data_IF_522830824729
#
_entry.id   IF_522830824729
#
_cell.length_a   1.000
_cell.length_b   1.000
_cell.length_c   1.000
_cell.angle_alpha   90.00
_cell.angle_beta   90.00
_cell.angle_gamma   90.00
#
_symmetry.space_group_name_H-M   'P 1'
#
loop_
_entity.id
_entity.type
_entity.pdbx_description
1 polymer ?
#
# COMPACT_ATOMS: atom_id res chain seq x y z
N UNK A 1 -8.52 15.38 -65.08
CA UNK A 1 -8.65 16.36 -63.60
C UNK A 1 -9.05 15.38 -62.45
N UNK A 2 -7.65 15.02 -61.42
CA UNK A 2 -8.07 14.06 -60.70
C UNK A 2 -8.02 14.86 -59.37
N UNK A 3 -8.17 14.54 -58.11
CA UNK A 3 -8.22 14.51 -56.69
C UNK A 3 -8.88 15.79 -56.49
N UNK A 4 -9.53 15.85 -54.75
CA UNK A 4 -9.14 16.83 -54.15
C UNK A 4 -10.39 16.32 -53.02
N UNK A 5 -10.78 14.85 -52.85
CA UNK A 5 -12.16 14.73 -51.51
C UNK A 5 -11.29 14.06 -50.64
N UNK A 6 -10.63 12.89 -50.74
CA UNK A 6 -9.83 11.99 -49.81
C UNK A 6 -8.92 12.75 -48.78
N UNK A 7 -8.66 13.98 -48.58
CA UNK A 7 -7.38 14.96 -47.51
C UNK A 7 -8.61 15.17 -45.78
N UNK A 8 -9.21 15.38 -46.14
CA UNK A 8 -10.45 15.92 -45.55
C UNK A 8 -11.07 15.22 -43.98
N UNK A 9 -11.71 13.97 -44.60
CA UNK A 9 -12.20 13.03 -44.18
C UNK A 9 -10.56 12.19 -43.76
N UNK A 10 -9.64 11.98 -43.65
CA UNK A 10 -8.45 11.96 -42.89
C UNK A 10 -8.11 12.44 -41.92
N UNK A 11 -8.05 13.65 -42.37
CA UNK A 11 -7.65 14.57 -41.07
C UNK A 11 -8.64 14.74 -40.20
N UNK A 12 -9.95 14.69 -39.91
CA UNK A 12 -11.01 14.60 -39.47
C UNK A 12 -10.48 13.64 -38.28
N UNK A 13 -10.57 11.96 -38.94
CA UNK A 13 -10.75 11.18 -38.29
C UNK A 13 -9.17 10.73 -37.48
N UNK A 14 -7.94 11.17 -37.53
CA UNK A 14 -6.86 11.33 -37.11
C UNK A 14 -7.20 12.17 -36.32
N UNK A 15 -7.55 13.72 -35.76
CA UNK A 15 -7.79 14.27 -34.96
C UNK A 15 -8.27 13.84 -33.98
N UNK A 16 -9.64 13.22 -34.35
CA UNK A 16 -10.47 12.29 -32.81
C UNK A 16 -9.98 11.26 -32.55
N UNK A 17 -9.18 10.76 -33.14
CA UNK A 17 -8.12 9.47 -32.87
C UNK A 17 -7.18 9.51 -31.58
N UNK A 18 -6.55 11.22 -31.96
CA UNK A 18 -5.59 11.57 -31.19
C UNK A 18 -6.45 12.21 -29.74
N UNK A 19 -7.49 12.53 -29.87
CA UNK A 19 -8.25 13.53 -28.90
C UNK A 19 -8.83 12.03 -28.01
N UNK A 20 -9.23 11.37 -28.57
CA UNK A 20 -9.66 9.99 -27.67
C UNK A 20 -8.70 9.40 -27.34
N UNK A 21 -7.32 8.99 -27.89
CA UNK A 21 -6.35 8.71 -27.07
C UNK A 21 -5.66 9.15 -26.10
N UNK A 22 -5.70 10.67 -26.34
CA UNK A 22 -5.10 11.60 -25.64
C UNK A 22 -5.83 11.57 -23.89
N UNK A 23 -7.51 11.65 -24.08
CA UNK A 23 -8.53 11.26 -23.36
C UNK A 23 -8.48 10.09 -22.20
N UNK A 24 -8.24 9.21 -23.32
CA UNK A 24 -7.96 7.67 -22.53
C UNK A 24 -6.62 7.85 -21.82
N UNK A 25 -5.81 8.71 -22.36
CA UNK A 25 -4.11 8.98 -21.65
C UNK A 25 -4.81 9.66 -20.40
N UNK A 26 -5.38 10.46 -20.57
CA UNK A 26 -5.76 11.41 -19.17
C UNK A 26 -6.82 11.07 -18.26
N UNK A 27 -7.13 10.11 -18.77
CA UNK A 27 -8.32 9.03 -17.88
C UNK A 27 -7.83 8.14 -17.30
N UNK A 28 -6.70 7.30 -18.05
CA UNK A 28 -5.72 6.13 -17.99
C UNK A 28 -5.31 6.00 -16.41
N UNK A 29 -4.85 7.37 -15.74
CA UNK A 29 -3.93 7.34 -14.84
C UNK A 29 -4.43 7.85 -13.52
N UNK A 30 -5.64 7.85 -13.54
CA UNK A 30 -6.49 7.64 -12.16
C UNK A 30 -6.12 6.97 -11.27
N UNK A 31 -4.77 5.72 -11.12
CA UNK A 31 -4.84 4.60 -9.89
C UNK A 31 -4.72 5.74 -8.79
N UNK A 32 -5.76 5.11 -8.19
CA UNK A 32 -5.79 5.29 -6.78
C UNK A 32 -4.49 5.38 -6.03
N UNK A 33 -3.82 6.72 -5.73
CA UNK A 33 -2.76 6.25 -4.84
C UNK A 33 -2.82 6.60 -3.39
N UNK A 34 -3.09 5.08 -3.11
CA UNK A 34 -3.03 4.77 -1.65
C UNK A 34 -2.23 4.89 -1.25
N UNK A 35 -2.20 5.91 0.13
CA UNK A 35 -1.11 6.37 1.12
C UNK A 35 -0.15 4.65 1.45
N UNK A 36 0.72 4.86 1.51
CA UNK A 36 1.09 3.68 1.89
C UNK A 36 1.57 3.31 3.06
N UNK A 37 1.21 4.01 3.91
CA UNK A 37 0.81 3.56 5.36
C UNK A 37 -0.46 3.40 5.38
N UNK A 38 -1.09 2.77 5.19
CA UNK A 38 -2.59 1.96 5.47
C UNK A 38 -2.46 0.67 5.32
N UNK A 39 -2.54 0.02 6.45
CA UNK A 39 -3.18 -1.47 6.60
C UNK A 39 -4.45 -2.22 5.90
N UNK A 40 -4.50 -2.97 5.02
CA UNK A 40 -5.98 -4.02 5.28
C UNK A 40 -6.02 -4.86 6.40
N UNK A 41 -6.71 -4.63 7.38
CA UNK A 41 -6.86 -5.77 8.64
C UNK A 41 -7.05 -7.14 7.93
N UNK A 42 -7.74 -7.38 6.80
CA UNK A 42 -8.05 -8.38 6.57
C UNK A 42 -6.38 -9.13 5.99
N UNK A 43 -6.04 -8.66 5.10
CA UNK A 43 -4.47 -9.11 4.30
C UNK A 43 -3.72 -8.91 5.96
N UNK A 44 -3.53 -8.58 6.68
CA UNK A 44 -2.74 -8.18 7.57
C UNK A 44 -2.83 -9.29 8.80
N UNK A 45 -4.28 -9.89 8.79
CA UNK A 45 -4.54 -10.80 9.50
C UNK A 45 -4.37 -12.27 8.80
N UNK A 46 -3.99 -12.21 7.76
CA UNK A 46 -3.88 -13.72 7.02
C UNK A 46 -2.58 -13.44 6.27
N UNK A 47 -1.46 -12.81 6.69
CA UNK A 47 -0.20 -12.85 6.57
C UNK A 47 -0.04 -13.48 7.71
N UNK A 48 1.76 -14.06 7.02
CA UNK A 48 2.50 -14.91 8.20
C UNK A 48 2.84 -14.10 9.34
N UNK A 49 2.66 -12.48 9.39
CA UNK A 49 2.91 -11.55 10.32
C UNK A 49 1.92 -11.16 11.28
N UNK A 50 0.69 -11.67 10.82
CA UNK A 50 -0.61 -11.19 11.76
C UNK A 50 -1.26 -11.39 12.76
N UNK A 51 0.11 -11.77 13.71
CA UNK A 51 0.27 -12.11 15.01
C UNK A 51 1.20 -11.58 15.75
N UNK A 52 2.00 -10.71 15.32
CA UNK A 52 3.00 -10.10 14.82
C UNK A 52 2.97 -8.74 15.89
N UNK A 53 2.70 -7.62 17.04
CA UNK A 53 2.82 -7.05 17.13
C UNK A 53 3.73 -6.01 16.45
N UNK A 54 2.42 -4.27 15.98
CA UNK A 54 3.06 -3.91 15.14
C UNK A 54 4.37 -3.21 15.86
N UNK A 55 4.79 -2.85 16.88
CA UNK A 55 5.94 -2.58 17.70
C UNK A 55 7.28 -3.37 17.79
N UNK A 56 6.90 -5.13 17.37
CA UNK A 56 7.99 -5.74 17.33
C UNK A 56 8.91 -5.32 16.14
N UNK A 57 8.44 -4.57 15.18
CA UNK A 57 8.95 -4.23 13.86
C UNK A 57 9.04 -2.17 13.62
N UNK A 58 8.69 -1.67 14.45
CA UNK A 58 8.21 -0.52 14.71
C UNK A 58 8.63 0.19 16.07
N UNK A 59 9.65 -0.31 17.27
CA UNK A 59 9.94 -0.02 18.03
C UNK A 59 10.06 1.11 18.84
N UNK A 60 11.19 2.11 17.30
CA UNK A 60 11.20 3.25 17.29
C UNK A 60 10.19 4.33 17.61
N UNK A 61 8.90 4.01 16.90
CA UNK A 61 7.85 5.04 16.93
C UNK A 61 7.72 5.80 17.94
N UNK A 62 8.10 5.32 19.09
CA UNK A 62 7.33 5.71 20.42
C UNK A 62 8.40 6.70 20.81
N UNK A 63 9.78 6.45 20.71
CA UNK A 63 10.85 6.97 20.96
C UNK A 63 11.18 8.22 19.85
N UNK A 64 10.38 8.29 18.86
CA UNK A 64 10.48 9.95 17.80
C UNK A 64 9.72 11.17 18.71
N UNK A 65 10.41 12.12 18.34
CA UNK A 65 9.85 13.41 18.47
C UNK A 65 8.65 13.74 17.68
N UNK A 66 8.14 12.92 16.69
CA UNK A 66 7.07 13.50 16.04
C UNK A 66 6.51 11.70 15.18
N UNK A 67 5.68 11.30 15.32
CA UNK A 67 4.71 10.72 14.79
C UNK A 67 3.57 10.85 13.75
N UNK A 68 2.69 10.95 13.32
CA UNK A 68 3.30 10.89 11.95
C UNK A 68 4.89 12.49 12.09
N UNK A 69 5.70 11.92 11.19
CA UNK A 69 6.78 13.74 10.92
C UNK A 69 5.86 13.88 9.85
N UNK A 70 5.58 15.17 10.08
CA UNK A 70 5.16 16.03 8.74
C UNK A 70 5.96 16.51 7.66
N UNK A 71 7.57 16.26 8.33
CA UNK A 71 8.23 16.34 6.66
C UNK A 71 8.73 14.95 6.30
N UNK A 72 8.26 14.24 6.55
CA UNK A 72 8.78 12.40 6.47
C UNK A 72 7.73 11.61 5.73
N UNK A 73 5.91 12.55 5.74
CA UNK A 73 4.71 11.78 5.36
C UNK A 73 5.36 11.72 3.95
N UNK A 74 5.71 12.21 2.69
CA UNK A 74 5.55 12.18 1.51
C UNK A 74 6.55 11.27 0.95
N UNK A 75 7.91 10.70 2.03
CA UNK A 75 8.71 9.21 1.80
C UNK A 75 7.97 8.26 1.46
N UNK A 76 8.50 7.28 0.44
CA UNK A 76 8.34 6.26 0.35
C UNK A 76 8.81 4.99 1.42
N UNK A 77 8.59 4.07 1.34
CA UNK A 77 8.63 2.78 2.26
C UNK A 77 10.69 2.48 2.59
N UNK A 78 11.08 2.80 1.14
CA UNK A 78 12.51 2.76 0.84
C UNK A 78 13.33 3.70 1.60
N UNK A 79 12.55 4.76 1.86
CA UNK A 79 13.56 5.97 2.76
C UNK A 79 13.67 5.59 3.80
N UNK A 80 12.57 4.38 4.70
CA UNK A 80 12.56 4.58 6.07
C UNK A 80 13.15 3.13 6.27
N UNK A 81 13.71 2.05 5.28
CA UNK A 81 14.13 0.57 5.35
C UNK A 81 15.41 0.61 5.61
N UNK A 82 15.55 -0.49 6.86
CA UNK A 82 16.59 -1.17 7.67
C UNK A 82 16.66 -2.69 7.55
N UNK A 83 17.33 -3.33 6.70
CA UNK A 83 17.54 -4.46 6.61
C UNK A 83 17.23 -5.29 8.29
N UNK A 84 17.81 -4.76 9.05
CA UNK A 84 18.03 -5.56 10.55
C UNK A 84 16.56 -5.29 11.09
N UNK A 85 15.25 -4.65 10.65
CA UNK A 85 14.08 -4.98 11.19
C UNK A 85 14.11 -6.28 10.83
N UNK A 86 14.47 -6.84 9.40
CA UNK A 86 13.82 -8.21 9.08
C UNK A 86 14.67 -8.92 9.84
N UNK A 87 16.14 -9.00 9.67
CA UNK A 87 17.31 -9.87 10.39
C UNK A 87 17.12 -10.50 11.85
N UNK A 88 16.51 -9.26 12.41
CA UNK A 88 16.26 -9.59 14.09
C UNK A 88 15.53 -11.34 13.89
N UNK A 89 14.55 -11.64 12.83
CA UNK A 89 13.69 -13.14 13.06
C UNK A 89 14.21 -13.36 11.72
N UNK A 90 15.18 -13.41 11.21
CA UNK A 90 15.30 -14.08 9.71
C UNK A 90 16.64 -13.62 9.24
N UNK A 91 17.80 -14.35 10.30
CA UNK A 91 18.97 -13.77 10.50
C UNK A 91 19.67 -14.71 9.55
N UNK A 92 19.32 -15.92 8.86
CA UNK A 92 19.63 -16.79 7.69
C UNK A 92 19.95 -15.82 6.14
N UNK A 93 18.91 -15.02 6.26
CA UNK A 93 18.75 -14.91 5.15
C UNK A 93 19.74 -14.04 4.35
N UNK A 94 20.57 -13.25 4.99
CA UNK A 94 21.83 -12.66 4.17
C UNK A 94 22.86 -13.52 4.13
N UNK A 95 22.97 -14.35 5.16
CA UNK A 95 24.28 -15.60 4.36
C UNK A 95 23.47 -16.60 3.30
N UNK A 96 22.31 -16.60 3.42
CA UNK A 96 21.15 -17.31 2.18
C UNK A 96 21.67 -16.34 0.89
N UNK A 97 21.51 -15.22 1.03
CA UNK A 97 21.64 -14.52 -0.27
C UNK A 97 22.84 -14.37 -0.47
N UNK A 98 24.48 -13.78 -0.12
CA UNK A 98 25.79 -13.79 -0.36
C UNK A 98 26.43 -15.32 -0.98
N UNK A 99 25.63 -16.07 -0.68
CA UNK A 99 25.61 -17.65 -1.31
C UNK A 99 24.99 -17.77 -2.72
N UNK A 100 24.38 -16.86 -2.60
CA UNK A 100 23.69 -16.37 -4.08
C UNK A 100 22.42 -17.06 -4.02
N UNK A 101 21.52 -17.28 -2.65
CA UNK A 101 20.37 -18.11 -2.79
C UNK A 101 18.90 -17.01 -2.20
N UNK A 102 17.91 -17.07 -2.35
CA UNK A 102 16.92 -16.52 -2.28
C UNK A 102 15.34 -17.23 -2.54
N UNK A 103 15.46 -18.24 -0.98
CA UNK A 103 14.70 -19.40 -0.98
C UNK A 103 14.78 -20.28 -1.93
N UNK A 104 14.24 -20.60 -3.00
CA UNK A 104 14.35 -21.86 -3.87
C UNK A 104 15.46 -21.36 -5.41
N UNK A 105 15.21 -19.86 -5.34
CA UNK A 105 15.92 -19.47 -6.45
C UNK A 105 17.16 -18.89 -6.59
N UNK A 106 18.10 -19.44 -7.12
CA UNK A 106 19.30 -18.49 -7.65
C UNK A 106 19.34 -17.49 -7.60
N UNK A 107 20.36 -16.41 -7.03
CA UNK A 107 19.96 -15.06 -7.60
C UNK A 107 21.81 -15.06 -8.19
N UNK A 108 21.60 -14.48 -9.10
CA UNK A 108 22.71 -13.72 -10.12
C UNK A 108 23.06 -12.43 -9.50
N UNK A 109 22.36 -11.57 -9.08
CA UNK A 109 22.49 -10.09 -8.73
C UNK A 109 21.93 -9.49 -7.55
N UNK A 110 22.90 -9.74 -6.11
CA UNK A 110 22.91 -9.59 -5.02
C UNK A 110 22.12 -8.07 -4.57
N UNK A 111 22.33 -7.58 -5.21
CA UNK A 111 22.14 -5.66 -5.03
C UNK A 111 20.76 -5.25 -5.39
N UNK A 112 19.74 -6.49 -6.57
CA UNK A 112 18.14 -6.49 -6.42
C UNK A 112 17.62 -6.92 -5.33
N UNK A 113 18.39 -7.46 -4.38
CA UNK A 113 17.77 -8.13 -3.46
C UNK A 113 17.84 -7.78 -1.93
N UNK A 114 18.93 -6.45 -2.08
CA UNK A 114 18.89 -5.78 -0.28
C UNK A 114 18.02 -5.31 0.18
N UNK A 115 17.70 -5.00 -1.17
CA UNK A 115 15.82 -3.99 -0.30
C UNK A 115 15.05 -5.18 -0.33
N UNK A 116 14.61 -5.99 0.65
CA UNK A 116 13.35 -7.08 0.97
C UNK A 116 12.10 -6.46 0.62
N UNK A 117 12.00 -5.52 1.19
CA UNK A 117 10.49 -4.42 0.50
C UNK A 117 10.17 -4.17 -0.84
N UNK A 118 11.35 -4.12 -1.69
CA UNK A 118 10.97 -3.91 -3.19
C UNK A 118 9.76 -5.18 -3.80
N UNK A 119 10.10 -6.67 -3.02
CA UNK A 119 9.25 -7.14 -3.46
C UNK A 119 8.25 -7.81 -2.46
N UNK A 120 8.81 -8.11 -0.95
CA UNK A 120 7.65 -8.55 0.19
C UNK A 120 7.60 -7.31 0.65
N UNK A 121 6.05 -7.31 1.67
CA UNK A 121 5.38 -6.97 2.06
C UNK A 121 5.25 -7.10 3.66
N UNK A 122 5.60 -6.68 4.55
CA UNK A 122 5.38 -7.38 5.63
C UNK A 122 4.23 -7.49 6.41
N UNK A 123 3.07 -7.06 5.74
CA UNK A 123 1.38 -6.92 6.37
C UNK A 123 0.82 -7.42 5.27
N UNK A 124 1.23 -7.71 4.83
CA UNK A 124 0.18 -8.66 3.18
C UNK A 124 1.08 -9.79 2.93
N UNK A 125 2.05 -10.38 3.23
CA UNK A 125 3.15 -11.65 2.99
C UNK A 125 2.25 -12.62 3.57
N UNK A 126 2.01 -13.96 2.62
CA UNK A 126 1.71 -14.58 2.19
C UNK A 126 2.86 -15.66 2.88
N UNK A 127 2.07 -16.95 3.57
CA UNK A 127 3.50 -18.19 3.87
C UNK A 127 3.44 -18.90 2.64
N UNK A 128 4.73 -18.95 2.34
CA UNK A 128 5.37 -20.14 1.52
C UNK A 128 5.12 -21.17 0.88
N UNK A 129 4.59 -21.67 2.34
CA UNK A 129 3.78 -23.36 2.12
C UNK A 129 2.91 -23.19 3.07
N UNK A 130 1.74 -23.82 2.57
CA UNK A 130 0.48 -23.80 3.53
C UNK A 130 0.02 -25.15 3.45
N UNK A 131 -0.51 -26.09 4.24
CA UNK A 131 -1.41 -27.01 4.48
C UNK A 131 -2.91 -27.26 3.78
N UNK A 132 -3.30 -26.08 3.26
CA UNK A 132 -4.38 -25.60 3.34
C UNK A 132 -4.76 -25.51 1.30
N UNK A 133 -5.69 -25.73 1.15
CA UNK A 133 -6.28 -25.81 -0.26
C UNK A 133 -6.96 -23.94 -0.51
N UNK A 134 -6.59 -23.45 -1.00
CA UNK A 134 -7.43 -22.34 -1.48
C UNK A 134 -8.17 -22.55 -2.78
N UNK A 135 -9.53 -21.50 -2.92
CA UNK A 135 -9.51 -21.41 -4.51
C UNK A 135 -8.91 -20.37 -5.03
N UNK A 136 -8.45 -20.48 -6.11
CA UNK A 136 -7.94 -19.83 -6.50
C UNK A 136 -8.49 -19.24 -7.62
N UNK A 137 -9.61 -19.00 -7.79
CA UNK A 137 -10.74 -17.65 -8.02
C UNK A 137 -10.98 -16.46 -7.32
N UNK A 138 -10.26 -16.82 -6.10
CA UNK A 138 -11.03 -15.85 -4.64
C UNK A 138 -9.70 -15.08 -4.13
N UNK A 139 -9.95 -13.97 -3.84
CA UNK A 139 -8.30 -13.77 -3.26
C UNK A 139 -8.28 -14.44 -1.84
N UNK A 140 -7.43 -14.65 -1.41
CA UNK A 140 -6.81 -15.36 0.23
C UNK A 140 -7.74 -15.09 1.19
N UNK A 141 -7.23 -13.23 1.53
CA UNK A 141 -7.80 -12.42 2.45
C UNK A 141 -9.50 -12.76 2.85
N UNK A 142 -9.76 -13.26 1.40
CA UNK A 142 -11.53 -12.99 1.76
C UNK A 142 -11.55 -14.78 1.69
N UNK A 143 -11.24 -15.58 1.94
CA UNK A 143 -10.68 -17.16 2.38
C UNK A 143 -10.85 -17.42 3.46
N UNK A 144 -11.04 -16.74 4.69
CA UNK A 144 -10.26 -17.23 6.51
C UNK A 144 -10.93 -18.28 6.79
N UNK A 145 -11.87 -18.95 6.06
CA UNK A 145 -13.28 -19.97 6.55
C UNK A 145 -11.42 -21.41 6.05
N UNK A 146 -10.85 -21.06 4.95
CA UNK A 146 -9.99 -22.38 5.06
C UNK A 146 -9.16 -22.92 5.75
N UNK A 147 -8.61 -21.84 6.87
CA UNK A 147 -8.01 -21.99 8.09
C UNK A 147 -8.94 -22.04 9.49
N UNK A 148 -9.77 -21.24 9.74
CA UNK A 148 -10.53 -21.28 10.84
C UNK A 148 -11.62 -21.25 11.04
N UNK A 149 -12.66 -21.69 11.65
CA UNK A 149 -14.03 -21.50 11.58
C UNK A 149 -14.56 -19.77 10.92
N UNK A 150 -15.40 -19.79 10.37
CA UNK A 150 -15.96 -18.72 9.70
C UNK A 150 -16.44 -18.17 10.56
N UNK A 151 -15.97 -16.35 11.06
CA UNK A 151 -16.68 -15.50 11.95
C UNK A 151 -16.88 -14.32 11.08
N UNK A 152 -18.08 -13.78 11.13
CA UNK A 152 -18.46 -12.20 10.89
C UNK A 152 -17.65 -11.22 10.51
N UNK A 153 -16.51 -11.48 11.97
CA UNK A 153 -15.84 -10.21 12.19
C UNK A 153 -14.27 -10.95 12.74
N UNK A 154 -13.00 -10.00 12.39
CA UNK A 154 -11.94 -10.43 12.65
C UNK A 154 -11.30 -10.39 14.24
N UNK A 155 -10.62 -11.35 15.09
CA UNK A 155 -10.40 -11.40 16.33
C UNK A 155 -10.02 -9.53 16.17
N UNK A 156 -9.98 -9.11 17.20
CA UNK A 156 -9.69 -7.32 17.88
C UNK A 156 -8.19 -7.44 17.79
N UNK A 157 -7.67 -6.33 17.45
CA UNK A 157 -6.33 -6.45 17.38
C UNK A 157 -6.25 -5.83 19.54
N UNK A 158 -4.62 -5.69 19.83
CA UNK A 158 -4.32 -5.56 21.16
C UNK A 158 -4.75 -4.14 21.30
N UNK A 159 -4.74 -4.00 22.24
CA UNK A 159 -5.41 -2.55 22.81
C UNK A 159 -3.93 -1.55 22.25
N UNK A 160 -3.18 -1.93 22.15
CA UNK A 160 -1.91 -1.62 21.84
C UNK A 160 -1.63 -1.31 20.28
N UNK A 161 -1.82 -2.13 19.42
CA UNK A 161 -2.05 -2.15 18.35
C UNK A 161 -3.16 -1.63 17.51
N UNK A 162 -4.17 -1.74 18.51
CA UNK A 162 -5.79 -0.79 17.94
C UNK A 162 -5.01 0.17 18.03
N UNK A 163 -4.12 1.41 19.19
CA UNK A 163 -3.84 2.56 19.04
C UNK A 163 -2.93 2.92 17.96
N UNK A 164 -2.43 1.92 17.25
CA UNK A 164 -2.00 2.16 15.91
C UNK A 164 -2.64 2.16 14.55
N UNK A 165 -3.71 1.27 14.46
CA UNK A 165 -4.81 1.15 13.54
C UNK A 165 -5.57 2.41 13.48
N UNK A 166 -5.64 3.18 14.82
CA UNK A 166 -6.57 4.17 14.70
C UNK A 166 -6.20 5.23 13.50
N UNK A 167 -5.16 5.41 13.16
CA UNK A 167 -4.92 6.15 12.14
C UNK A 167 -4.31 5.08 10.72
N UNK A 168 -3.47 3.90 10.66
CA UNK A 168 -2.86 3.57 10.05
C UNK A 168 -4.40 2.10 9.36
N UNK A 169 -5.21 2.00 9.90
CA UNK A 169 -6.55 1.27 9.46
C UNK A 169 -6.93 1.36 8.20
N UNK A 170 -6.64 0.67 6.88
CA UNK A 170 -7.31 1.51 5.72
C UNK A 170 -8.97 1.59 5.67
N UNK A 171 -8.92 2.87 5.36
CA UNK A 171 -10.43 3.05 5.21
C UNK A 171 -10.82 3.03 3.59
N UNK A 172 -11.80 2.09 3.71
CA UNK A 172 -12.81 1.85 2.44
C UNK A 172 -14.08 3.16 2.68
N UNK A 173 -14.08 3.65 1.53
CA UNK A 173 -15.06 4.75 0.91
C UNK A 173 -16.17 4.80 1.29
N UNK A 174 -16.93 3.43 0.84
CA UNK A 174 -18.46 2.95 1.46
C UNK A 174 -18.16 2.48 3.20
N UNK A 175 -17.33 2.65 3.88
CA UNK A 175 -17.35 3.00 5.28
C UNK A 175 -18.32 4.34 5.90
N UNK A 176 -19.26 4.37 7.15
CA UNK A 176 -19.81 4.87 7.40
C UNK A 176 -18.76 6.10 8.26
N UNK A 177 -18.68 7.08 8.36
CA UNK A 177 -17.90 8.39 8.40
C UNK A 177 -16.52 8.78 7.83
N UNK A 178 -16.10 7.47 6.94
CA UNK A 178 -14.81 7.49 6.45
C UNK A 178 -14.38 8.91 5.94
N UNK A 179 -14.93 10.18 5.83
CA UNK A 179 -14.79 10.99 5.25
C UNK A 179 -14.51 11.56 6.50
N UNK A 180 -14.98 11.70 7.74
CA UNK A 180 -14.65 12.48 9.26
C UNK A 180 -13.19 11.66 9.93
N UNK A 181 -13.35 10.22 9.39
CA UNK A 181 -11.95 9.56 9.81
C UNK A 181 -10.64 9.91 8.83
N UNK A 182 -10.72 10.50 7.60
CA UNK A 182 -9.78 10.82 6.68
C UNK A 182 -9.42 12.46 7.34
N UNK A 183 -10.62 12.87 7.23
CA UNK A 183 -10.12 14.63 7.90
C UNK A 183 -9.41 14.22 8.72
N UNK A 184 -9.85 13.78 10.26
CA UNK A 184 -9.46 13.69 11.30
C UNK A 184 -7.87 13.50 11.09
N UNK A 185 -7.13 12.28 10.52
CA UNK A 185 -6.17 12.20 10.37
C UNK A 185 -5.08 13.40 9.31
N UNK A 186 -5.75 13.97 8.30
CA UNK A 186 -5.07 15.06 7.55
C UNK A 186 -5.43 16.22 8.58
N UNK A 187 -5.98 16.42 9.65
CA UNK A 187 -6.04 17.39 10.81
C UNK A 187 -5.64 17.22 11.66
N UNK A 188 -4.41 16.10 11.98
CA UNK A 188 -3.14 16.36 13.04
C UNK A 188 -2.16 16.88 12.35
N UNK A 189 -1.96 17.30 11.27
CA UNK A 189 -1.10 17.88 11.18
C UNK A 189 -0.93 19.52 10.04
N UNK A 190 -2.72 19.25 9.83
CA UNK A 190 -3.05 20.47 8.75
C UNK A 190 -3.93 21.53 9.42
N UNK A 191 -4.70 21.14 10.48
CA UNK A 191 -5.72 22.17 11.00
C UNK A 191 -4.98 22.81 12.70
N UNK A 192 -5.92 23.81 12.77
CA UNK A 192 -5.15 24.48 14.13
C UNK A 192 -6.35 24.37 15.33
N UNK A 193 -5.29 23.31 15.72
CA UNK A 193 -5.95 22.81 16.85
C UNK A 193 -4.76 22.89 18.23
N UNK A 194 -3.63 23.02 17.87
CA UNK A 194 -2.43 23.27 18.66
C UNK A 194 -1.51 22.24 19.03
N UNK A 195 -1.58 21.19 18.26
CA UNK A 195 -0.67 20.01 18.12
C UNK A 195 0.79 20.38 17.69
N UNK A 196 1.83 19.67 17.77
CA UNK A 196 2.96 20.27 17.91
C UNK A 196 3.28 19.74 16.14
N UNK A 197 2.89 19.02 15.66
CA UNK A 197 3.20 18.88 14.34
C UNK A 197 2.21 19.88 13.79
N UNK A 198 1.48 20.47 13.92
CA UNK A 198 0.39 21.81 13.12
C UNK A 198 1.98 23.04 13.20
N UNK A 199 2.35 23.17 14.91
CA UNK A 199 3.41 24.31 14.64
C UNK A 199 4.76 24.17 13.33
N UNK A 200 4.87 22.65 13.08
CA UNK A 200 5.83 22.66 12.02
C UNK A 200 5.30 23.18 10.39
N UNK A 201 4.19 22.50 10.06
CA UNK A 201 3.45 22.55 8.98
C UNK A 201 3.14 24.04 8.70
N UNK A 202 2.35 24.98 10.00
CA UNK A 202 1.77 26.16 9.86
C UNK A 202 2.85 27.47 9.86
N UNK A 203 4.46 27.27 9.74
CA UNK A 203 5.45 27.82 9.39
C UNK A 203 5.62 28.07 7.93
N UNK A 204 5.15 26.71 7.06
CA UNK A 204 4.97 27.05 5.86
C UNK A 204 3.70 26.71 4.99
N UNK A 205 2.54 26.69 5.38
CA UNK A 205 1.48 26.67 4.69
C UNK A 205 0.50 26.93 5.69
N UNK A 206 -0.51 27.48 5.28
CA UNK A 206 -1.90 28.27 6.59
C UNK A 206 -2.61 27.02 6.96
N UNK A 207 -2.97 26.85 7.97
CA UNK A 207 -3.31 25.88 8.92
C UNK A 207 -5.01 26.34 8.27
N UNK A 208 -5.81 24.92 8.30
CA UNK A 208 -6.82 24.52 8.28
C UNK A 208 -7.84 24.77 9.71
N UNK A 209 -8.97 25.48 9.60
CA UNK A 209 -9.99 26.12 10.65
C UNK A 209 -11.13 24.58 10.29
N UNK A 210 -10.83 23.85 11.28
CA UNK A 210 -11.77 22.54 11.79
C UNK A 210 -13.32 22.98 11.42
N UNK A 211 -14.00 24.24 11.91
CA UNK A 211 -14.80 25.08 12.13
C UNK A 211 -15.61 25.11 11.21
N UNK A 212 -14.62 25.41 9.85
CA UNK A 212 -15.14 26.02 9.00
C UNK A 212 -15.02 25.13 7.74
N UNK A 213 -14.39 24.06 7.84
CA UNK A 213 -13.96 23.26 6.79
C UNK A 213 -15.35 22.15 6.31
N UNK A 214 -15.58 22.15 5.18
CA UNK A 214 -16.36 21.30 4.74
C UNK A 214 -17.97 22.24 4.63
N UNK A 215 -17.79 23.54 4.92
CA UNK A 215 -18.98 24.68 4.91
C UNK A 215 -19.04 25.00 3.53
N UNK A 216 -17.80 25.58 2.92
CA UNK A 216 -17.68 26.46 2.08
C UNK A 216 -18.09 25.19 0.66
N UNK A 217 -18.89 25.37 -0.01
CA UNK A 217 -19.53 24.50 -1.42
C UNK A 217 -18.23 24.60 -2.44
N UNK A 218 -17.53 25.41 -2.07
CA UNK A 218 -16.36 24.85 -3.08
C UNK A 218 -15.48 23.89 -3.00
N UNK A 219 -15.45 22.59 -1.08
CA UNK A 219 -14.57 22.00 -0.81
C UNK A 219 -15.59 20.89 -0.72
N UNK A 220 -16.67 21.27 -0.59
CA UNK A 220 -17.52 19.74 -0.50
C UNK A 220 -16.88 19.04 -1.75
N UNK A 221 -16.17 17.77 -1.49
CA UNK A 221 -16.40 16.41 -2.70
C UNK A 221 -14.90 16.68 -3.07
N UNK A 222 -13.91 17.74 -3.14
CA UNK A 222 -12.41 17.48 -3.38
C UNK A 222 -11.95 16.83 -1.90
N UNK A 223 -11.71 15.37 -2.31
CA UNK A 223 -11.10 14.68 -1.40
C UNK A 223 -9.17 15.70 -2.02
N UNK A 224 -8.32 15.64 -0.63
CA UNK A 224 -7.49 16.36 -0.94
C UNK A 224 -6.33 15.32 -2.19
N UNK A 225 -6.58 15.52 -3.54
CA UNK A 225 -6.16 15.03 -4.33
C UNK A 225 -4.09 15.31 -3.43
N UNK A 226 -3.42 14.62 -3.26
CA UNK A 226 -2.71 14.38 -2.74
C UNK A 226 -1.29 14.62 -3.86
N UNK A 227 -1.00 15.28 -4.23
CA UNK A 227 0.13 15.37 -5.55
C UNK A 227 0.85 13.96 -5.53
N UNK A 228 0.66 13.05 -6.75
CA UNK A 228 1.16 12.03 -6.73
C UNK A 228 2.71 11.69 -6.46
N UNK A 229 2.84 11.34 -5.43
CA UNK A 229 4.35 10.96 -5.15
C UNK A 229 4.74 9.71 -6.42
N UNK A 230 5.89 10.16 -6.63
CA UNK A 230 6.06 10.26 -8.44
C UNK A 230 6.44 8.26 -8.31
N UNK A 231 5.88 7.46 -9.31
CA UNK A 231 6.64 6.58 -9.78
C UNK A 231 7.12 5.45 -8.73
N UNK A 232 6.05 4.33 -7.79
CA UNK A 232 5.92 3.68 -6.90
C UNK A 232 5.31 2.16 -8.04
N UNK A 233 4.40 2.03 -8.32
CA UNK A 233 3.95 1.06 -8.97
C UNK A 233 5.05 0.68 -9.85
N UNK A 234 5.40 -0.74 -9.98
CA UNK A 234 5.74 -1.39 -10.90
C UNK A 234 4.50 -2.59 -10.85
N UNK A 235 4.24 -3.04 -11.47
CA UNK A 235 2.95 -4.22 -11.52
C UNK A 235 4.30 -5.73 -10.67
N UNK A 236 3.19 -6.27 -9.56
CA UNK A 236 4.06 -7.26 -9.02
C UNK A 236 3.79 -8.32 -9.90
N UNK A 237 4.24 -8.81 -10.07
CA UNK A 237 4.72 -9.83 -10.91
C UNK A 237 4.55 -11.54 -10.10
N UNK A 238 2.34 -11.03 -10.61
CA UNK A 238 1.95 -12.84 -9.84
C UNK A 238 2.95 -14.19 -10.58
N UNK A 239 3.87 -14.65 -9.88
CA UNK A 239 4.66 -15.95 -10.79
C UNK A 239 3.77 -16.80 -10.39
N UNK A 240 2.83 -17.07 -10.94
CA UNK A 240 2.03 -18.55 -10.89
C UNK A 240 3.01 -19.18 -11.45
N UNK A 241 4.34 -20.13 -10.83
CA UNK A 241 4.61 -21.55 -11.16
C UNK A 241 3.54 -22.49 -10.42
N UNK A 242 3.61 -23.05 -11.61
CA UNK A 242 2.81 -24.79 -11.61
C UNK A 242 4.14 -25.56 -10.82
N UNK A 243 3.62 -26.33 -9.76
CA UNK A 243 3.87 -27.38 -8.83
C UNK A 243 4.72 -28.32 -9.90
N UNK A 244 5.62 -28.55 -9.93
CA UNK A 244 6.41 -30.03 -10.38
C UNK A 244 5.51 -31.47 -9.60
N UNK A 245 5.27 -32.53 -10.40
CA UNK A 245 5.03 -33.31 -9.81
C UNK A 245 5.72 -34.40 -8.71
N UNK A 246 5.13 -34.61 -7.85
CA UNK A 246 5.47 -35.22 -6.58
C UNK A 246 5.58 -36.87 -7.15
N UNK A 247 6.93 -37.15 -6.60
CA UNK A 247 7.40 -38.55 -6.99
C UNK A 247 6.73 -39.42 -5.95
N UNK A 248 6.27 -40.63 -6.57
CA UNK A 248 5.42 -42.03 -6.04
C UNK A 248 6.30 -42.52 -4.95
N UNK A 249 5.46 -42.98 -4.05
CA UNK A 249 6.65 -43.77 -2.79
C UNK A 249 7.04 -45.20 -3.60
N UNK A 250 8.07 -45.73 -3.61
CA UNK A 250 8.74 -46.99 -4.01
C UNK A 250 8.27 -47.95 -3.15
N UNK A 251 8.72 -49.23 -3.43
CA UNK A 251 7.34 -50.16 -2.53
C UNK A 251 8.18 -51.05 -1.25
#
# INVERSE_FOLDING_TARGET
MIAKRTSETSRKKKSLFSVVLLVFLLLGFSGYSHASWWINPKKFHASVHGQTSCRDCHDDTQKKAFHPNPEAIGKGAEDFFEPDHCLVCHEEVMAGLEKGKHGSQQVKDLEKHKMCLACHDPHDQAPIKEKVSFDAAKPRHEQCGACHEEKKELPPFSAEDEACMACHRLILPEESKAAEKLESICFHCHARLGTPAQALTGKKISLVNPGSYGKDASRKGRLCDLPSAGNGDRPRQEHSRGLPPVPSPLP
#
